data_IF_639793797092
#
_entry.id   IF_639793797092
#
_cell.length_a   1.000
_cell.length_b   1.000
_cell.length_c   1.000
_cell.angle_alpha   90.00
_cell.angle_beta   90.00
_cell.angle_gamma   90.00
#
_symmetry.space_group_name_H-M   'P 1'
#
loop_
_entity.id
_entity.type
_entity.pdbx_description
1 polymer ?
#
# COMPACT_ATOMS: atom_id res chain seq x y z
N UNK A 1 -12.71 -14.75 17.80
CA UNK A 1 -13.07 -13.68 17.42
C UNK A 1 -12.57 -12.70 16.54
N UNK A 2 -12.67 -12.03 15.55
CA UNK A 2 -12.19 -10.98 14.83
C UNK A 2 -12.26 -9.98 15.08
N UNK A 3 -11.39 -9.60 16.08
CA UNK A 3 -11.14 -7.62 16.89
C UNK A 3 -11.56 -6.73 15.71
N UNK A 4 -11.79 -6.94 14.39
CA UNK A 4 -12.14 -5.87 13.27
C UNK A 4 -13.22 -6.76 12.32
N UNK A 5 -14.07 -7.61 13.33
CA UNK A 5 -15.46 -7.64 12.74
C UNK A 5 -16.44 -6.27 13.22
N UNK A 6 -17.09 -6.41 12.74
CA UNK A 6 -18.31 -4.90 11.81
C UNK A 6 -18.79 -4.80 13.63
N UNK A 7 -18.98 -5.69 14.71
CA UNK A 7 -19.44 -5.52 16.07
C UNK A 7 -17.82 -5.19 16.64
N UNK A 8 -17.19 -5.40 16.04
CA UNK A 8 -15.64 -5.50 17.06
C UNK A 8 -15.31 -3.76 17.65
N UNK A 9 -14.97 -3.47 18.61
CA UNK A 9 -14.40 -2.10 18.64
C UNK A 9 -13.22 -1.36 18.30
N UNK A 10 -12.76 -2.07 17.30
CA UNK A 10 -11.51 -1.58 16.94
C UNK A 10 -11.98 -1.44 15.22
N UNK A 11 -13.16 -1.90 14.52
CA UNK A 11 -13.92 -1.29 13.39
C UNK A 11 -13.38 -0.02 12.98
N UNK A 12 -13.73 0.99 13.54
CA UNK A 12 -13.56 2.06 13.14
C UNK A 12 -12.15 2.67 12.80
N UNK A 13 -11.44 2.53 13.90
CA UNK A 13 -9.83 3.06 14.03
C UNK A 13 -9.04 2.06 12.83
N UNK A 14 -9.20 0.66 12.84
CA UNK A 14 -9.36 -0.23 11.52
C UNK A 14 -9.43 0.39 9.81
N UNK A 15 -10.73 0.97 10.29
CA UNK A 15 -10.80 1.09 8.57
C UNK A 15 -10.15 2.62 8.37
N UNK A 16 -10.22 3.83 9.61
CA UNK A 16 -9.05 4.89 9.21
C UNK A 16 -7.98 4.86 9.13
N UNK A 17 -7.29 3.33 9.45
CA UNK A 17 -5.63 2.94 8.70
C UNK A 17 -5.88 3.20 7.45
N UNK A 18 -6.71 2.05 7.29
CA UNK A 18 -6.81 1.28 5.95
C UNK A 18 -7.49 2.03 4.83
N UNK A 19 -8.17 2.82 4.74
CA UNK A 19 -8.73 4.42 4.03
C UNK A 19 -7.16 4.93 4.25
N UNK A 20 -6.26 5.38 4.79
CA UNK A 20 -5.16 6.13 4.72
C UNK A 20 -5.18 7.52 5.87
N UNK A 21 -6.34 7.38 6.35
CA UNK A 21 -6.56 8.65 7.06
C UNK A 21 -5.46 8.49 8.87
N UNK A 22 -4.55 8.74 8.21
CA UNK A 22 -3.43 7.88 9.39
C UNK A 22 -3.50 9.33 11.05
N UNK A 23 -3.83 10.28 10.35
CA UNK A 23 -3.66 11.65 11.41
C UNK A 23 -5.70 11.19 12.27
N UNK A 24 -6.34 10.10 11.60
CA UNK A 24 -7.44 10.11 12.41
C UNK A 24 -7.48 9.00 13.66
N UNK A 25 -6.38 7.75 13.02
CA UNK A 25 -5.69 6.73 13.48
C UNK A 25 -5.39 7.31 14.99
N UNK A 26 -4.94 8.18 14.47
CA UNK A 26 -3.63 9.14 15.49
C UNK A 26 -4.17 9.70 16.79
N UNK A 27 -5.44 10.15 16.50
CA UNK A 27 -6.09 11.29 17.03
C UNK A 27 -7.67 10.27 18.08
N UNK A 28 -7.53 8.95 17.23
CA UNK A 28 -8.61 8.14 17.92
C UNK A 28 -8.46 8.16 19.40
N UNK A 29 -9.59 7.90 19.99
CA UNK A 29 -10.16 7.73 21.44
C UNK A 29 -9.97 6.71 21.70
N UNK A 30 -9.19 5.83 22.28
CA UNK A 30 -8.99 4.35 22.75
C UNK A 30 -9.45 3.72 24.14
N UNK A 31 -9.98 4.91 25.30
CA UNK A 31 -9.81 5.05 26.26
C UNK A 31 -11.11 4.23 26.81
N UNK A 32 -11.80 4.15 25.86
CA UNK A 32 -13.43 3.19 25.94
C UNK A 32 -13.04 1.62 25.49
N UNK A 33 -12.28 1.45 25.13
CA UNK A 33 -11.50 -0.14 24.63
C UNK A 33 -11.40 -1.05 25.62
N UNK A 34 -11.59 -2.29 25.38
CA UNK A 34 -11.53 -3.54 26.40
C UNK A 34 -9.78 -3.77 26.49
N UNK A 35 -9.78 -4.17 27.66
CA UNK A 35 -8.28 -4.45 27.76
C UNK A 35 -7.39 -5.58 26.69
N UNK A 36 -8.20 -6.59 25.86
CA UNK A 36 -8.00 -7.13 25.30
C UNK A 36 -7.59 -6.28 23.86
N UNK A 37 -7.90 -5.37 23.63
CA UNK A 37 -8.23 -4.37 22.49
C UNK A 37 -6.99 -3.29 22.36
N UNK A 38 -6.50 -3.16 23.64
CA UNK A 38 -5.59 -1.83 23.72
C UNK A 38 -4.19 -2.32 22.98
N UNK A 39 -4.09 -3.75 23.14
CA UNK A 39 -2.32 -3.68 22.35
C UNK A 39 -2.73 -3.42 20.28
N UNK A 40 -3.88 -4.25 20.33
CA UNK A 40 -3.79 -4.04 18.75
C UNK A 40 -4.45 -2.76 18.49
N UNK A 41 -4.93 -2.02 18.95
CA UNK A 41 -5.47 -0.62 18.64
C UNK A 41 -4.01 0.16 18.96
N UNK A 42 -3.21 -0.07 19.98
CA UNK A 42 -1.86 0.79 20.10
C UNK A 42 -0.86 0.21 18.67
N UNK A 43 -0.90 -0.85 18.63
CA UNK A 43 -0.28 -1.62 16.88
C UNK A 43 -0.94 -0.54 15.86
N UNK A 44 -2.10 -0.11 15.51
CA UNK A 44 -2.51 0.60 14.34
C UNK A 44 -2.09 1.95 14.86
N UNK A 45 -1.87 2.61 15.86
CA UNK A 45 -1.86 3.95 16.12
C UNK A 45 0.35 4.17 15.91
N UNK A 46 0.78 3.26 16.27
CA UNK A 46 2.48 3.10 15.52
C UNK A 46 2.47 3.12 14.78
N UNK A 47 1.58 1.96 13.63
CA UNK A 47 1.71 2.03 12.69
C UNK A 47 1.54 3.07 12.19
N UNK A 48 0.58 4.15 12.42
CA UNK A 48 0.08 5.19 11.65
C UNK A 48 1.12 6.34 11.57
N UNK A 49 1.65 6.34 12.71
CA UNK A 49 2.71 7.41 12.87
C UNK A 49 4.19 6.89 12.22
N UNK A 50 4.34 5.61 11.66
CA UNK A 50 5.23 5.52 11.27
C UNK A 50 4.95 6.04 9.39
N UNK A 51 3.97 5.74 8.84
CA UNK A 51 3.01 6.13 8.38
C UNK A 51 3.26 8.17 8.04
N UNK A 52 3.17 8.51 9.05
CA UNK A 52 3.63 9.80 8.84
C UNK A 52 4.96 10.14 8.98
N UNK A 53 5.79 9.58 8.85
CA UNK A 53 6.88 9.82 9.31
C UNK A 53 7.77 9.96 10.59
N UNK A 54 7.04 9.68 11.46
CA UNK A 54 7.65 9.62 13.15
C UNK A 54 8.42 7.94 13.56
N UNK A 55 8.84 7.94 12.35
CA UNK A 55 9.35 6.28 12.88
C UNK A 55 10.63 6.12 14.04
N UNK A 56 11.46 7.63 14.16
CA UNK A 56 12.20 7.40 14.62
C UNK A 56 11.41 7.62 16.53
N UNK A 57 10.75 8.30 16.84
CA UNK A 57 10.37 8.54 17.84
C UNK A 57 9.16 6.98 18.43
N UNK A 58 8.66 6.49 16.93
CA UNK A 58 7.89 5.23 17.48
C UNK A 58 9.10 4.00 17.69
N UNK A 59 10.25 3.95 17.25
CA UNK A 59 11.46 2.98 17.61
C UNK A 59 11.77 3.48 18.95
N UNK A 60 11.70 4.92 19.43
CA UNK A 60 12.17 5.37 20.73
C UNK A 60 11.50 4.58 21.72
N UNK A 61 10.01 4.81 21.52
CA UNK A 61 9.11 3.80 22.28
C UNK A 61 8.63 2.66 22.92
N UNK A 62 9.06 2.28 21.65
CA UNK A 62 9.06 0.65 21.48
C UNK A 62 10.39 -0.27 22.20
N UNK A 63 11.25 0.48 21.96
CA UNK A 63 12.55 -0.03 22.96
C UNK A 63 11.88 -0.36 24.19
N UNK A 64 12.59 -1.95 24.26
CA UNK A 64 12.49 -2.86 25.31
C UNK A 64 11.19 -3.12 25.50
N UNK A 65 10.53 -3.09 24.97
CA UNK A 65 8.88 -3.63 25.38
C UNK A 65 9.44 -5.16 24.74
N UNK A 66 8.55 -6.28 25.63
CA UNK A 66 8.56 -7.42 25.52
C UNK A 66 7.59 -8.22 24.12
N UNK A 67 6.56 -7.62 23.90
CA UNK A 67 5.50 -7.86 23.42
C UNK A 67 5.98 -8.22 21.62
N UNK A 68 5.73 -9.34 21.19
CA UNK A 68 6.08 -9.43 19.80
C UNK A 68 5.38 -8.39 19.37
N UNK A 69 3.99 -8.10 19.36
CA UNK A 69 3.23 -6.84 18.38
C UNK A 69 4.32 -5.88 18.30
N UNK A 70 4.64 -5.49 19.17
CA UNK A 70 5.29 -3.76 19.97
C UNK A 70 7.31 -4.16 19.36
N UNK A 71 8.14 -5.65 19.30
CA UNK A 71 9.20 -5.72 18.77
C UNK A 71 8.97 -5.75 17.50
N UNK A 72 7.70 -6.25 16.53
CA UNK A 72 7.71 -6.33 14.76
C UNK A 72 7.91 -4.78 14.72
N UNK A 73 6.39 -4.09 15.60
CA UNK A 73 7.09 -2.77 15.34
C UNK A 73 8.11 -1.92 15.00
N UNK A 74 8.52 -1.80 15.93
CA UNK A 74 10.14 -1.36 16.22
C UNK A 74 11.34 -1.98 14.88
N UNK A 75 10.91 -3.31 14.43
CA UNK A 75 11.44 -3.73 13.20
C UNK A 75 10.96 -3.03 12.12
N UNK A 76 9.77 -2.63 12.05
CA UNK A 76 9.38 -1.88 10.68
C UNK A 76 9.28 -0.79 11.03
N UNK A 77 9.55 0.47 12.07
CA UNK A 77 10.23 1.40 12.41
C UNK A 77 12.02 1.94 11.73
N UNK A 78 12.52 0.77 12.10
CA UNK A 78 13.95 0.40 11.81
C UNK A 78 14.07 0.36 10.26
N UNK A 79 13.13 -0.52 9.28
CA UNK A 79 13.45 -0.77 8.07
C UNK A 79 12.82 0.74 7.39
N UNK A 80 12.18 1.54 7.94
CA UNK A 80 11.50 3.01 7.48
C UNK A 80 12.94 3.79 7.40
N UNK A 81 13.52 3.84 8.40
CA UNK A 81 14.68 4.98 8.53
C UNK A 81 15.80 4.27 8.21
N UNK A 82 16.13 3.58 6.96
CA UNK A 82 16.76 2.21 6.54
C UNK A 82 17.71 1.32 7.28
N UNK A 83 17.36 1.43 8.62
CA UNK A 83 18.22 0.09 9.21
C UNK A 83 17.73 -1.20 8.51
N UNK A 84 18.01 -1.48 7.25
CA UNK A 84 17.58 -2.85 6.27
C UNK A 84 18.02 -4.11 7.53
N UNK A 85 19.07 -4.37 7.37
CA UNK A 85 20.05 -5.49 8.64
C UNK A 85 19.12 -5.68 9.12
N UNK A 86 18.97 -4.91 10.21
CA UNK A 86 18.76 -4.94 12.22
C UNK A 86 17.28 -5.13 11.80
N UNK A 87 16.45 -4.46 10.75
CA UNK A 87 14.95 -4.80 10.59
C UNK A 87 15.25 -6.34 10.40
N UNK A 88 15.64 -6.67 9.38
CA UNK A 88 15.28 -8.32 8.70
C UNK A 88 15.80 -9.60 9.81
N UNK A 89 16.86 -9.37 10.86
CA UNK A 89 16.98 -9.86 11.71
C UNK A 89 16.02 -10.21 12.76
N UNK A 90 15.38 -8.87 13.27
CA UNK A 90 14.32 -9.29 14.09
C UNK A 90 13.11 -9.74 13.68
N UNK A 91 12.53 -9.64 12.13
CA UNK A 91 11.76 -10.30 11.63
C UNK A 91 11.70 -11.56 11.48
N UNK A 92 13.21 -12.29 11.17
CA UNK A 92 13.45 -13.51 11.36
C UNK A 92 13.13 -14.35 12.41
N UNK A 93 14.10 -13.29 13.14
CA UNK A 93 13.51 -14.06 14.71
C UNK A 93 12.27 -14.57 14.95
N UNK A 94 11.58 -13.09 15.05
CA UNK A 94 10.03 -13.05 15.30
C UNK A 94 9.28 -14.01 14.45
N UNK A 95 9.49 -14.24 13.23
CA UNK A 95 8.70 -15.46 12.03
C UNK A 95 9.01 -16.65 12.57
N UNK A 96 10.24 -17.13 13.58
CA UNK A 96 10.30 -17.97 14.20
C UNK A 96 9.33 -18.57 15.47
N UNK A 97 9.75 -17.30 16.10
CA UNK A 97 9.34 -17.35 17.49
C UNK A 97 7.99 -17.32 18.07
N UNK A 98 7.19 -16.14 17.35
CA UNK A 98 5.88 -16.08 17.57
C UNK A 98 5.13 -15.61 15.89
N UNK A 99 5.26 -17.09 15.13
CA UNK A 99 4.81 -17.19 14.11
C UNK A 99 2.97 -16.94 14.27
N UNK A 100 2.64 -17.51 14.78
CA UNK A 100 1.46 -17.02 15.02
C UNK A 100 0.46 -15.97 14.99
N UNK A 101 1.47 -14.68 15.69
CA UNK A 101 1.17 -13.67 16.07
C UNK A 101 0.63 -13.05 15.00
N UNK A 102 -0.30 -12.43 14.55
CA UNK A 102 -0.72 -11.42 13.36
C UNK A 102 -0.14 -10.64 13.56
N UNK A 103 -0.03 -9.57 14.05
CA UNK A 103 1.21 -8.38 13.68
C UNK A 103 2.51 -8.45 13.33
N UNK A 104 2.99 -9.79 13.82
CA UNK A 104 3.53 -10.15 13.49
C UNK A 104 3.94 -10.44 12.06
N UNK A 105 3.33 -11.52 11.79
CA UNK A 105 2.76 -12.16 10.42
C UNK A 105 2.28 -10.63 9.28
N UNK A 106 1.86 -9.41 9.64
CA UNK A 106 1.51 -8.47 8.50
C UNK A 106 2.68 -7.58 8.48
N UNK A 107 2.84 -7.01 9.87
CA UNK A 107 4.30 -6.19 9.43
C UNK A 107 5.52 -7.03 9.54
N UNK A 108 5.87 -7.95 9.48
CA UNK A 108 6.71 -8.61 9.06
C UNK A 108 6.91 -9.19 7.43
N UNK A 109 5.78 -9.24 7.19
CA UNK A 109 5.53 -9.61 5.68
C UNK A 109 5.78 -8.52 4.88
N UNK A 110 4.99 -7.42 5.27
CA UNK A 110 5.33 -5.83 4.94
C UNK A 110 6.90 -5.73 4.68
N UNK A 111 7.84 -5.92 6.22
CA UNK A 111 8.68 -5.50 5.93
C UNK A 111 9.67 -6.35 4.83
N UNK A 112 9.62 -7.74 5.04
CA UNK A 112 10.19 -9.06 3.71
C UNK A 112 9.40 -8.27 2.45
N UNK A 113 8.83 -8.42 2.32
CA UNK A 113 8.43 -7.60 0.80
C UNK A 113 8.56 -6.36 0.08
N UNK A 114 8.94 -6.06 1.27
CA UNK A 114 9.55 -4.28 0.77
C UNK A 114 11.07 -4.75 0.39
N UNK A 115 11.92 -5.25 1.69
CA UNK A 115 12.76 -6.27 1.57
C UNK A 115 13.19 -6.65 0.36
N UNK A 116 12.28 -7.03 -0.57
CA UNK A 116 12.53 -7.61 -1.58
C UNK A 116 12.45 -9.58 -1.68
N UNK A 117 12.09 -9.62 -0.26
CA UNK A 117 12.32 -11.31 -0.01
C UNK A 117 10.30 -11.70 -0.29
N UNK A 118 10.13 -11.56 -0.99
CA UNK A 118 8.41 -12.02 -1.44
C UNK A 118 8.02 -13.69 -1.08
N UNK A 119 9.31 -14.47 -1.34
CA UNK A 119 8.78 -15.84 -0.86
C UNK A 119 8.87 -16.16 0.60
N UNK A 120 9.85 -15.25 1.52
CA UNK A 120 9.51 -15.38 2.96
C UNK A 120 8.52 -14.56 2.76
N UNK A 121 8.17 -13.36 2.98
CA UNK A 121 6.94 -12.76 3.12
C UNK A 121 5.69 -13.55 2.57
N UNK A 122 5.42 -14.45 1.78
CA UNK A 122 3.99 -15.42 1.52
C UNK A 122 4.00 -16.65 2.41
N UNK A 123 5.55 -16.83 2.69
CA UNK A 123 5.18 -18.02 3.85
C UNK A 123 5.16 -17.56 5.03
N UNK A 124 5.17 -16.27 5.50
CA UNK A 124 4.52 -15.93 6.90
C UNK A 124 3.70 -15.69 7.01
N UNK A 125 2.79 -14.79 5.74
CA UNK A 125 1.23 -14.60 5.79
C UNK A 125 0.59 -15.47 5.60
N UNK A 126 0.80 -16.72 4.68
CA UNK A 126 0.15 -18.00 4.45
C UNK A 126 -0.24 -18.40 5.97
N UNK A 127 0.60 -18.38 7.12
CA UNK A 127 0.06 -19.12 8.78
C UNK A 127 -1.37 -18.46 8.89
N UNK A 128 -1.61 -17.11 8.64
CA UNK A 128 -2.53 -16.61 9.06
C UNK A 128 -3.39 -17.35 9.25
N UNK A 129 -4.60 -17.02 10.36
CA UNK A 129 -5.81 -17.56 10.99
C UNK A 129 -7.23 -16.55 10.19
N UNK A 130 -7.13 -16.37 9.36
CA UNK A 130 -8.68 -15.56 9.02
C UNK A 130 -7.95 -14.23 9.12
N UNK A 131 -6.67 -13.75 9.11
CA UNK A 131 -6.45 -12.39 9.34
C UNK A 131 -7.34 -11.79 7.67
N UNK A 132 -8.07 -10.78 7.55
CA UNK A 132 -7.83 -9.91 6.44
C UNK A 132 -6.76 -8.94 5.57
N UNK A 133 -6.18 -8.49 6.92
CA UNK A 133 -4.62 -7.74 6.05
C UNK A 133 -3.78 -8.75 5.88
N UNK A 134 -3.57 -9.66 5.98
CA UNK A 134 -2.58 -10.84 5.61
C UNK A 134 -3.08 -11.26 4.07
N UNK A 135 -4.65 -11.70 4.00
CA UNK A 135 -5.26 -11.98 2.85
C UNK A 135 -4.66 -10.48 1.86
N UNK A 136 -4.94 -9.20 2.20
CA UNK A 136 -4.76 -8.20 1.21
C UNK A 136 -3.29 -7.94 1.15
N UNK A 137 -2.25 -8.17 2.09
CA UNK A 137 -1.04 -8.06 1.89
C UNK A 137 -0.67 -9.48 0.54
N UNK A 138 -1.00 -10.59 0.92
CA UNK A 138 -0.76 -11.65 -0.52
C UNK A 138 -0.90 -10.90 -2.08
N UNK A 139 -2.87 -10.61 -1.51
CA UNK A 139 -2.94 -10.37 -3.02
C UNK A 139 -1.90 -9.07 -3.15
N UNK A 140 -1.31 -8.18 -2.46
CA UNK A 140 -0.61 -7.31 -3.09
C UNK A 140 0.42 -7.82 -3.79
N UNK A 141 0.94 -8.62 -3.23
CA UNK A 141 2.65 -9.47 -3.40
C UNK A 141 1.72 -9.85 -4.86
N UNK A 142 1.04 -10.85 -4.80
CA UNK A 142 0.80 -11.70 -6.31
C UNK A 142 0.79 -10.65 -7.47
N UNK A 143 -0.22 -9.58 -7.40
CA UNK A 143 -0.25 -8.12 -8.08
C UNK A 143 1.14 -7.66 -8.79
N UNK A 144 2.03 -7.34 -7.66
CA UNK A 144 3.12 -7.19 -8.16
C UNK A 144 4.20 -7.98 -8.90
N UNK A 145 4.11 -9.47 -8.32
CA UNK A 145 4.90 -10.63 -9.31
C UNK A 145 4.02 -10.82 -10.48
N UNK A 146 2.91 -10.35 -10.92
CA UNK A 146 1.92 -10.53 -12.08
C UNK A 146 1.48 -11.94 -12.14
N UNK A 147 1.01 -12.40 -11.14
CA UNK A 147 0.38 -13.20 -10.45
C UNK A 147 -0.93 -13.08 -10.44
N UNK A 148 -2.07 -12.28 -11.46
CA UNK A 148 -3.26 -11.94 -11.21
C UNK A 148 -3.72 -13.18 -10.75
N UNK A 149 -3.84 -14.46 -11.21
CA UNK A 149 -4.61 -15.77 -11.27
C UNK A 149 -4.76 -15.80 -9.61
N UNK A 150 -3.54 -16.27 -8.73
CA UNK A 150 -3.00 -16.11 -7.52
C UNK A 150 -4.21 -14.89 -6.68
N UNK A 151 -4.06 -13.70 -7.13
CA UNK A 151 -4.70 -12.49 -6.88
C UNK A 151 -5.78 -12.38 -6.62
N UNK A 152 -6.84 -13.14 -7.32
CA UNK A 152 -7.68 -13.21 -7.83
C UNK A 152 -8.84 -14.34 -7.14
N UNK A 153 -7.91 -15.49 -7.02
CA UNK A 153 -8.49 -16.72 -5.96
C UNK A 153 -8.15 -16.05 -4.34
N UNK A 154 -7.34 -15.34 -4.04
CA UNK A 154 -7.01 -15.10 -2.80
C UNK A 154 -8.77 -14.18 -2.19
N UNK A 155 -8.50 -13.49 -3.15
CA UNK A 155 -10.19 -12.28 -3.09
C UNK A 155 -11.25 -13.25 -3.19
N UNK A 156 -11.22 -13.72 -4.07
CA UNK A 156 -12.73 -14.86 -4.35
C UNK A 156 -12.83 -15.68 -3.25
N UNK A 157 -11.40 -16.52 -2.32
CA UNK A 157 -11.89 -16.89 -1.15
C UNK A 157 -12.10 -16.08 0.10
N UNK A 158 -11.57 -15.08 -0.17
CA UNK A 158 -11.86 -13.90 1.02
C UNK A 158 -13.23 -13.23 1.05
N UNK A 159 -13.78 -13.12 -0.30
CA UNK A 159 -15.50 -12.67 -0.38
C UNK A 159 -16.15 -13.99 0.24
N UNK A 160 -15.85 -14.57 0.24
CA UNK A 160 -16.78 -16.34 1.10
C UNK A 160 -17.49 -16.05 2.48
N UNK A 161 -16.49 -15.48 3.64
CA UNK A 161 -16.49 -14.95 4.54
C UNK A 161 -16.51 -13.86 4.92
N UNK A 162 -15.95 -13.01 4.06
CA UNK A 162 -16.06 -10.84 4.53
C UNK A 162 -16.48 -10.96 3.93
N UNK A 163 -18.09 -10.26 3.32
CA UNK A 163 -18.68 -10.25 2.35
C UNK A 163 -18.82 -8.72 2.23
N UNK A 164 -18.64 -7.95 3.95
CA UNK A 164 -19.22 -6.50 4.07
C UNK A 164 -17.94 -5.62 4.58
N UNK A 165 -16.87 -6.43 4.10
CA UNK A 165 -15.57 -5.89 4.71
C UNK A 165 -14.86 -4.92 3.64
N UNK A 166 -14.11 -3.63 3.96
CA UNK A 166 -13.48 -2.69 3.60
C UNK A 166 -12.17 -3.13 2.70
N UNK A 167 -11.57 -3.89 3.29
CA UNK A 167 -10.26 -4.74 3.06
C UNK A 167 -10.49 -5.49 1.74
N UNK A 168 -11.53 -6.44 2.05
CA UNK A 168 -12.18 -7.13 0.59
C UNK A 168 -12.47 -6.23 -0.58
N UNK A 169 -13.39 -4.89 -0.32
CA UNK A 169 -13.84 -3.98 -1.36
C UNK A 169 -12.18 -4.04 -1.81
N UNK A 170 -11.36 -3.19 -1.25
CA UNK A 170 -9.95 -2.88 -1.75
C UNK A 170 -9.22 -3.53 -2.78
N UNK A 171 -8.99 -5.09 -1.88
CA UNK A 171 -8.23 -6.17 -2.76
C UNK A 171 -9.14 -6.55 -3.82
N UNK A 172 -10.18 -6.70 -4.40
CA UNK A 172 -11.13 -6.83 -5.11
C UNK A 172 -11.06 -5.80 -6.34
N UNK A 173 -11.29 -4.17 -5.69
CA UNK A 173 -10.59 -3.34 -6.79
C UNK A 173 -9.00 -3.36 -7.49
N UNK A 174 -8.03 -3.74 -6.62
CA UNK A 174 -6.60 -3.76 -7.14
C UNK A 174 -6.76 -4.46 -8.03
N UNK A 175 -7.55 -6.18 -8.06
CA UNK A 175 -7.53 -6.78 -8.52
C UNK A 175 -8.15 -6.89 -10.04
N UNK A 176 -9.69 -5.60 -9.81
CA UNK A 176 -10.17 -4.99 -11.17
C UNK A 176 -9.38 -4.13 -11.88
N UNK A 177 -8.34 -3.64 -11.48
CA UNK A 177 -7.70 -2.90 -11.99
C UNK A 177 -6.72 -3.34 -12.52
N UNK A 178 -6.23 -5.05 -12.21
CA UNK A 178 -5.11 -5.61 -13.04
C UNK A 178 -6.08 -6.16 -14.06
N UNK A 179 -7.30 -7.02 -13.90
CA UNK A 179 -7.80 -7.92 -14.67
C UNK A 179 -8.56 -6.41 -16.06
N UNK A 180 -8.94 -5.08 -15.64
CA UNK A 180 -9.71 -4.10 -16.72
C UNK A 180 -10.89 -4.64 -17.65
N UNK A 181 -11.50 -4.27 -18.33
CA UNK A 181 -13.12 -4.13 -18.99
C UNK A 181 -14.03 -3.61 -17.73
N UNK A 182 -14.79 -3.89 -17.66
CA UNK A 182 -15.73 -3.65 -17.01
C UNK A 182 -15.50 -3.38 -15.94
N UNK A 183 -14.84 -4.52 -15.06
CA UNK A 183 -13.99 -4.27 -13.81
C UNK A 183 -13.06 -2.75 -13.32
N UNK A 184 -12.88 -1.85 -14.22
CA UNK A 184 -12.56 -0.72 -14.02
C UNK A 184 -13.79 0.34 -13.38
N UNK A 185 -14.87 -0.06 -14.32
CA UNK A 185 -15.81 1.05 -12.77
C UNK A 185 -16.33 0.09 -12.11
N UNK A 186 -16.10 -1.04 -11.79
CA UNK A 186 -16.34 -1.79 -10.33
C UNK A 186 -14.96 -1.40 -9.30
N UNK A 187 -14.29 -1.10 -9.39
CA UNK A 187 -13.25 -0.31 -9.13
C UNK A 187 -13.23 1.00 -8.77
N UNK A 188 -14.03 1.76 -9.56
CA UNK A 188 -14.17 3.14 -9.86
C UNK A 188 -15.10 3.35 -8.47
N UNK A 189 -16.23 3.29 -8.32
CA UNK A 189 -17.79 2.90 -7.63
C UNK A 189 -16.85 2.78 -6.22
N UNK A 190 -16.07 2.06 -5.58
CA UNK A 190 -15.13 2.05 -4.57
C UNK A 190 -14.48 2.95 -3.97
N UNK A 191 -13.43 2.96 -4.83
CA UNK A 191 -12.53 4.53 -4.56
C UNK A 191 -13.01 5.69 -4.72
N UNK A 192 -14.26 6.29 -5.73
CA UNK A 192 -15.14 7.30 -5.56
C UNK A 192 -15.88 7.41 -4.24
N UNK A 193 -16.58 6.31 -3.92
CA UNK A 193 -17.30 6.71 -2.49
C UNK A 193 -16.39 6.81 -1.27
N UNK A 194 -15.33 5.98 -1.00
CA UNK A 194 -14.10 6.53 -0.16
C UNK A 194 -13.60 7.92 -0.37
N UNK A 195 -13.33 8.42 -1.80
CA UNK A 195 -12.88 9.78 -2.40
C UNK A 195 -13.64 10.88 -1.58
N UNK A 196 -14.96 10.74 -2.01
CA UNK A 196 -16.12 11.83 -2.08
C UNK A 196 -16.73 12.00 -0.30
N UNK A 197 -16.84 10.80 0.66
CA UNK A 197 -17.27 11.60 1.85
C UNK A 197 -15.97 12.20 2.43
N UNK A 198 -16.42 13.31 3.18
CA UNK A 198 -15.43 13.85 3.74
C UNK A 198 -14.72 12.94 5.13
N UNK A 199 -15.64 12.15 5.45
CA UNK A 199 -15.65 11.18 6.87
C UNK A 199 -14.29 9.89 6.14
N UNK A 200 -14.72 9.97 4.94
CA UNK A 200 -13.13 8.79 4.52
C UNK A 200 -12.62 9.12 3.20
N UNK A 201 -12.42 10.55 3.31
CA UNK A 201 -11.33 10.65 2.27
C UNK A 201 -10.17 10.90 2.83
N UNK A 202 -9.30 10.43 1.67
CA UNK A 202 -8.00 10.48 1.96
C UNK A 202 -6.90 11.19 1.08
N UNK A 203 -5.53 11.54 0.74
CA UNK A 203 -4.74 11.42 -1.03
C UNK A 203 -4.75 10.55 -1.17
N UNK A 204 -4.27 8.95 -0.25
CA UNK A 204 -5.18 7.74 -1.21
C UNK A 204 -6.33 7.71 -1.73
N UNK A 205 -7.10 7.89 -1.35
CA UNK A 205 -8.66 7.40 -2.16
C UNK A 205 -8.80 8.49 -3.08
N UNK A 206 -8.31 9.46 -2.94
CA UNK A 206 -7.85 10.63 -4.07
C UNK A 206 -7.03 10.04 -5.51
N UNK A 207 -6.02 9.68 -5.34
CA UNK A 207 -4.92 9.12 -6.40
C UNK A 207 -5.76 7.81 -6.86
N UNK A 208 -6.28 6.61 -5.96
CA UNK A 208 -6.94 5.49 -6.15
C UNK A 208 -8.06 5.64 -7.40
N UNK A 209 -8.69 7.04 -6.74
CA UNK A 209 -9.71 7.62 -7.91
C UNK A 209 -9.38 8.05 -9.24
N UNK A 210 -8.62 8.49 -9.21
CA UNK A 210 -7.84 8.97 -10.45
C UNK A 210 -7.45 8.58 -10.97
N UNK A 211 -6.81 7.16 -10.77
CA UNK A 211 -6.29 6.02 -11.40
C UNK A 211 -7.02 4.98 -12.36
N UNK A 212 -8.54 5.08 -11.63
CA UNK A 212 -9.39 4.53 -12.27
C UNK A 212 -9.93 5.26 -13.10
N UNK A 213 -9.94 6.39 -12.83
CA UNK A 213 -10.31 7.52 -13.89
C UNK A 213 -9.67 7.47 -15.31
N UNK A 214 -8.21 7.60 -14.91
CA UNK A 214 -7.07 7.40 -16.30
C UNK A 214 -7.89 5.67 -17.17
N UNK A 215 -8.18 5.01 -16.51
CA UNK A 215 -8.12 3.51 -16.78
C UNK A 215 -9.45 3.58 -17.91
N UNK A 216 -10.67 4.29 -16.97
CA UNK A 216 -11.81 4.86 -18.28
C UNK A 216 -11.88 5.42 -18.83
N UNK A 217 -10.17 6.47 -18.92
CA UNK A 217 -9.98 7.08 -20.25
C UNK A 217 -10.52 8.86 -19.90
N UNK A 218 -11.10 9.17 -18.64
CA UNK A 218 -11.68 10.02 -17.76
C UNK A 218 -10.66 11.01 -17.44
N UNK A 219 -9.90 11.48 -18.82
CA UNK A 219 -8.59 12.38 -18.37
C UNK A 219 -9.03 14.02 -17.65
N UNK A 220 -10.24 14.11 -17.55
CA UNK A 220 -10.61 15.68 -17.01
C UNK A 220 -10.93 15.18 -15.35
N UNK A 221 -11.43 14.08 -15.10
CA UNK A 221 -12.03 13.73 -13.72
C UNK A 221 -10.90 13.40 -12.80
N UNK A 222 -10.07 12.64 -13.77
CA UNK A 222 -8.44 12.58 -13.26
C UNK A 222 -7.40 13.61 -12.66
N UNK A 223 -7.63 14.41 -13.66
CA UNK A 223 -6.60 15.46 -13.49
C UNK A 223 -7.12 16.14 -12.29
N UNK A 224 -8.85 16.75 -11.69
CA UNK A 224 -9.16 17.17 -10.83
C UNK A 224 -9.11 16.24 -9.32
N UNK A 225 -8.93 14.96 -9.18
CA UNK A 225 -8.55 14.56 -8.56
C UNK A 225 -7.20 14.42 -7.91
N UNK A 226 -6.23 14.46 -8.94
CA UNK A 226 -4.97 14.72 -9.08
C UNK A 226 -4.23 15.16 -8.36
N UNK A 227 -5.02 16.87 -8.89
CA UNK A 227 -4.92 18.53 -8.53
C UNK A 227 -5.62 18.61 -6.91
N UNK A 228 -6.81 17.98 -6.51
CA UNK A 228 -6.89 18.12 -5.51
C UNK A 228 -5.85 17.18 -4.35
N UNK A 229 -5.71 15.92 -4.51
CA UNK A 229 -4.39 15.53 -3.74
C UNK A 229 -3.28 16.20 -3.58
N UNK A 230 -2.86 16.49 -4.57
CA UNK A 230 -1.38 17.44 -4.74
C UNK A 230 -2.02 18.81 -3.66
N UNK A 231 -2.60 19.65 -3.60
CA UNK A 231 -3.34 20.73 -3.50
C UNK A 231 -3.52 20.10 -1.01
N UNK A 232 -3.40 18.83 -1.00
CA UNK A 232 -3.63 18.39 0.49
C UNK A 232 -1.99 18.07 0.57
N UNK A 233 -0.96 17.87 0.03
CA UNK A 233 0.37 17.20 -0.15
C UNK A 233 0.90 17.77 -1.71
N UNK A 234 1.94 18.58 -2.06
CA UNK A 234 2.51 18.81 -2.87
C UNK A 234 3.77 18.21 -3.00
N UNK A 235 3.82 16.83 -2.26
CA UNK A 235 5.41 16.38 -2.38
C UNK A 235 4.74 15.06 -2.56
N UNK A 236 3.65 14.48 -2.75
CA UNK A 236 2.97 13.20 -2.76
C UNK A 236 3.37 12.43 -3.55
N UNK A 237 4.62 11.31 -3.85
CA UNK A 237 4.96 10.79 -4.79
C UNK A 237 3.92 9.77 -5.97
N UNK A 238 3.30 9.58 -5.43
CA UNK A 238 1.98 8.83 -5.80
C UNK A 238 1.27 9.73 -6.76
N UNK A 239 0.97 10.46 -6.00
CA UNK A 239 0.08 11.87 -7.03
C UNK A 239 0.72 12.52 -7.85
N UNK A 240 1.95 12.73 -8.18
CA UNK A 240 2.93 12.76 -8.75
C UNK A 240 3.07 12.29 -10.26
N UNK A 241 3.42 11.02 -9.66
CA UNK A 241 3.50 9.94 -11.04
C UNK A 241 2.05 9.64 -11.31
N UNK A 242 1.13 9.50 -11.24
CA UNK A 242 0.12 9.58 -11.97
C UNK A 242 -0.37 10.83 -12.79
N UNK A 243 0.21 12.25 -12.05
CA UNK A 243 0.11 13.37 -12.95
C UNK A 243 1.09 13.52 -14.68
N UNK A 244 2.04 12.55 -13.98
CA UNK A 244 2.96 12.61 -14.88
C UNK A 244 2.48 11.68 -16.33
N UNK A 245 1.73 10.35 -15.56
CA UNK A 245 0.90 9.15 -16.65
C UNK A 245 0.68 10.35 -17.23
N UNK A 246 -0.94 11.20 -16.53
CA UNK A 246 -1.54 12.07 -17.02
C UNK A 246 -1.12 12.99 -18.02
N UNK A 247 0.29 13.70 -18.28
CA UNK A 247 0.28 14.42 -18.90
C UNK A 247 0.98 13.83 -20.08
N UNK A 248 1.10 12.90 -20.35
CA UNK A 248 1.64 12.00 -21.32
C UNK A 248 0.55 10.90 -22.07
N UNK A 249 -0.34 11.06 -21.77
CA UNK A 249 -1.36 10.32 -22.08
C UNK A 249 -2.48 11.20 -23.06
N UNK A 250 -2.06 12.52 -22.26
CA UNK A 250 -2.99 13.95 -22.46
C UNK A 250 -2.17 14.17 -24.16
N UNK A 251 -0.91 13.58 -24.29
CA UNK A 251 0.42 14.64 -25.11
C UNK A 251 0.83 16.02 -24.62
N UNK A 252 0.94 16.18 -23.28
CA UNK A 252 0.94 17.67 -22.52
C UNK A 252 2.54 17.12 -22.56
N UNK A 253 3.37 17.92 -22.25
CA UNK A 253 4.69 18.16 -21.46
C UNK A 253 4.95 17.44 -20.24
N UNK A 254 5.56 16.25 -20.12
CA UNK A 254 6.11 16.16 -18.76
C UNK A 254 7.06 16.18 -17.84
N UNK A 255 7.85 16.74 -18.48
CA UNK A 255 8.92 17.36 -17.88
C UNK A 255 9.02 17.82 -16.36
N UNK A 256 8.14 18.68 -15.78
CA UNK A 256 8.37 19.20 -14.69
C UNK A 256 7.63 18.23 -13.21
N UNK A 257 7.11 17.21 -13.99
CA UNK A 257 6.60 15.90 -13.30
C UNK A 257 7.68 15.02 -13.19
N UNK A 258 8.54 14.59 -14.06
CA UNK A 258 9.48 13.56 -13.80
C UNK A 258 10.51 14.50 -12.75
N UNK A 259 10.62 15.80 -13.19
CA UNK A 259 11.36 16.39 -12.23
C UNK A 259 10.96 16.85 -10.25
N UNK A 260 9.59 16.94 -10.67
CA UNK A 260 9.21 16.53 -9.16
C UNK A 260 8.98 15.41 -8.54
N UNK A 261 8.65 14.15 -9.36
CA UNK A 261 8.92 12.64 -8.66
C UNK A 261 10.47 12.08 -8.56
N UNK A 262 11.07 12.49 -9.54
CA UNK A 262 12.61 12.63 -8.72
C UNK A 262 13.10 13.06 -7.39
N UNK A 263 12.44 14.36 -7.24
CA UNK A 263 12.54 15.18 -6.06
C UNK A 263 11.90 14.50 -4.85
N UNK A 264 10.84 13.83 -5.12
CA UNK A 264 10.28 13.42 -4.03
C UNK A 264 10.22 12.08 -3.59
N UNK A 265 10.66 11.06 -4.53
CA UNK A 265 11.15 9.59 -4.19
C UNK A 265 11.78 9.43 -5.83
N UNK A 266 12.99 9.44 -5.59
CA UNK A 266 13.83 8.84 -6.61
C UNK A 266 14.44 7.57 -6.51
N UNK A 267 13.34 6.78 -6.20
CA UNK A 267 13.30 5.12 -6.30
C UNK A 267 11.73 4.98 -6.52
N UNK A 268 10.79 5.96 -6.87
CA UNK A 268 10.01 5.39 -7.07
C UNK A 268 9.56 4.72 -8.44
N UNK A 269 9.33 3.57 -8.28
CA UNK A 269 8.94 2.36 -9.28
C UNK A 269 8.50 2.81 -10.97
N UNK A 270 7.79 3.70 -10.81
CA UNK A 270 8.00 4.09 -12.55
C UNK A 270 8.91 5.07 -13.07
N UNK A 271 9.96 5.59 -11.97
CA UNK A 271 11.13 5.99 -12.69
C UNK A 271 12.29 4.89 -12.69
N UNK A 272 12.58 3.88 -12.25
CA UNK A 272 12.88 2.77 -12.21
C UNK A 272 12.60 2.12 -13.40
N UNK A 273 11.34 1.59 -13.72
CA UNK A 273 10.86 0.98 -14.70
C UNK A 273 10.91 2.21 -16.29
N UNK A 274 10.85 3.60 -16.41
CA UNK A 274 11.37 4.42 -17.32
C UNK A 274 12.80 3.99 -17.51
N UNK A 275 13.70 4.06 -16.19
CA UNK A 275 15.33 3.95 -16.66
C UNK A 275 15.61 2.75 -17.40
N UNK A 276 14.85 1.43 -17.19
CA UNK A 276 15.18 0.31 -17.81
C UNK A 276 14.88 -0.17 -18.91
N UNK A 277 13.78 0.48 -19.37
CA UNK A 277 12.96 0.43 -20.52
C UNK A 277 13.56 1.12 -21.92
N UNK A 278 14.32 2.39 -21.38
CA UNK A 278 15.02 3.40 -21.97
C UNK A 278 16.44 2.36 -22.36
N UNK A 279 17.30 1.70 -21.09
CA UNK A 279 18.44 0.86 -21.49
C UNK A 279 18.02 -0.28 -22.41
N UNK A 280 16.99 -1.23 -22.27
CA UNK A 280 16.28 -2.42 -23.17
C UNK A 280 16.51 -1.40 -24.37
N UNK A 281 16.14 0.17 -24.75
CA UNK A 281 15.62 0.43 -25.69
C UNK A 281 16.61 0.38 -26.81
N UNK A 282 17.96 0.95 -26.01
CA UNK A 282 19.25 1.35 -26.12
C UNK A 282 19.93 -0.04 -26.96
N UNK A 283 19.83 -1.45 -26.16
CA UNK A 283 20.30 -2.30 -26.28
C UNK A 283 19.43 -3.01 -27.43
N UNK A 284 18.79 -2.97 -27.69
CA UNK A 284 17.42 -3.40 -28.81
C UNK A 284 18.12 -2.59 -30.21
N UNK A 285 18.35 -1.01 -30.34
CA UNK A 285 18.26 -0.17 -30.91
C UNK A 285 19.92 -1.26 -31.93
N UNK A 286 20.98 -1.18 -31.03
CA UNK A 286 22.36 -1.53 -31.21
C UNK A 286 22.22 -2.81 -31.96
N UNK A 287 20.98 -3.87 -32.53
CA UNK A 287 20.59 -4.50 -33.34
C UNK A 287 20.72 -4.25 -34.58
N UNK A 288 20.03 -3.12 -34.69
CA UNK A 288 19.64 -2.17 -36.11
C UNK A 288 21.00 -1.27 -36.75
N UNK A 289 21.57 -1.77 -37.73
CA UNK A 289 22.04 -0.85 -38.42
C UNK A 289 21.49 -0.02 -39.48
N UNK A 290 21.39 1.18 -39.43
CA UNK A 290 21.05 2.27 -40.29
C UNK A 290 21.53 1.60 -42.38
N UNK A 291 20.83 0.62 -42.66
CA UNK A 291 21.30 0.47 -44.34
C UNK A 291 21.14 1.49 -45.34
N UNK A 292 21.36 2.72 -45.18
CA UNK A 292 21.95 3.51 -45.80
C UNK A 292 23.05 3.48 -46.60
N UNK A 293 23.68 2.93 -47.63
CA UNK A 293 24.62 2.80 -48.08
C UNK A 293 24.35 4.29 -49.30
N UNK A 294 25.22 5.32 -48.90
CA UNK A 294 26.14 6.27 -49.12
C UNK A 294 26.10 6.20 -51.17
#
# INVERSE_FOLDING_TARGET
>A
MDPYSAEGELINIYNHFHQGQYDQVVDFDTSAFSAENALPARALVLRARIALGQAEDVLAEVKGESESDLEIIGAFAEYTLGNTDVALETVEKLASSAADNVTVQVVGGTVLQAAGKSEAALALLSQHQGSLEAVALIVQIHLQQNRTDLALKEVVSARSWAQDSLLVNLAESWVGLRVGGEKYQQAFYVFEELAQAPATASIRSLVSQAVCELHLGRLEEAQAALEEALSKDGQNADAIANMLVLQVVSGRDDSQYVELLKKADPKHQLLVDMEEKSALFDQAAMRYTAKVSS
#
